data_IF_922774732764
#
_entry.id   IF_922774732764
#
_cell.length_a   1.000
_cell.length_b   1.000
_cell.length_c   1.000
_cell.angle_alpha   90.00
_cell.angle_beta   90.00
_cell.angle_gamma   90.00
#
_symmetry.space_group_name_H-M   'P 1'
#
loop_
_entity.id
_entity.type
_entity.pdbx_description
1 polymer ?
#
# COMPACT_ATOMS: atom_id res chain seq x y z
N UNK A 1 14.23 -16.87 13.66
CA UNK A 1 12.77 -16.49 13.83
C UNK A 1 12.38 -15.96 12.80
N UNK A 2 12.12 -14.85 12.79
CA UNK A 2 11.91 -13.76 11.54
C UNK A 2 12.67 -13.40 10.07
N UNK A 3 13.70 -13.81 10.05
CA UNK A 3 15.00 -14.59 9.02
C UNK A 3 14.72 -15.63 7.86
N UNK A 4 14.28 -16.55 8.83
CA UNK A 4 13.75 -17.94 8.71
C UNK A 4 12.16 -17.54 7.61
N UNK A 5 11.17 -17.13 7.86
CA UNK A 5 9.68 -16.65 7.52
C UNK A 5 10.28 -15.92 6.60
N UNK A 6 11.07 -14.77 6.37
CA UNK A 6 11.41 -14.51 4.97
C UNK A 6 11.84 -15.19 3.54
N UNK A 7 12.48 -16.41 4.07
CA UNK A 7 13.01 -17.13 2.76
C UNK A 7 11.68 -17.83 2.11
N UNK A 8 10.32 -18.26 2.54
CA UNK A 8 9.49 -18.83 1.86
C UNK A 8 8.94 -17.47 1.20
N UNK A 9 8.12 -16.24 1.76
CA UNK A 9 8.05 -15.47 0.92
C UNK A 9 8.91 -15.22 -0.16
N UNK A 10 10.03 -14.89 -0.15
CA UNK A 10 11.10 -14.77 -1.14
C UNK A 10 10.75 -15.29 -2.40
N UNK A 11 10.75 -16.89 -2.26
CA UNK A 11 10.43 -18.38 -3.13
C UNK A 11 8.82 -18.22 -3.77
N UNK A 12 8.36 -18.04 -2.28
CA UNK A 12 6.85 -17.58 -3.24
C UNK A 12 6.66 -16.77 -3.91
N UNK A 13 7.41 -15.52 -3.63
CA UNK A 13 7.33 -14.26 -4.68
C UNK A 13 7.47 -14.65 -5.77
N UNK A 14 8.92 -15.17 -6.02
CA UNK A 14 9.41 -15.50 -7.40
C UNK A 14 8.71 -16.65 -7.90
N UNK A 15 7.99 -17.54 -7.25
CA UNK A 15 7.46 -18.82 -8.01
C UNK A 15 6.31 -18.12 -8.63
N UNK A 16 5.69 -16.98 -8.00
CA UNK A 16 3.94 -16.33 -8.34
C UNK A 16 4.94 -15.49 -9.40
N UNK A 17 5.80 -14.67 -9.59
CA UNK A 17 6.16 -14.09 -11.24
C UNK A 17 6.56 -14.82 -11.90
N UNK A 18 7.07 -15.69 -12.10
CA UNK A 18 7.64 -16.60 -13.15
C UNK A 18 6.46 -17.58 -13.79
N UNK A 19 5.70 -17.00 -14.73
CA UNK A 19 4.90 -17.91 -15.55
C UNK A 19 3.52 -16.00 -15.89
N UNK A 20 3.66 -15.33 -15.02
CA UNK A 20 3.09 -14.03 -15.38
C UNK A 20 3.24 -13.10 -16.49
N UNK A 21 2.33 -13.18 -17.82
CA UNK A 21 2.15 -12.60 -18.53
C UNK A 21 2.33 -10.63 -18.75
N UNK A 22 2.36 -10.64 -17.77
CA UNK A 22 2.18 -9.05 -17.32
C UNK A 22 3.62 -8.24 -16.54
N UNK A 23 4.84 -9.23 -16.78
CA UNK A 23 5.47 -8.78 -15.80
C UNK A 23 6.66 -8.11 -16.62
N UNK A 24 6.93 -6.70 -16.17
CA UNK A 24 7.84 -5.44 -16.65
C UNK A 24 8.80 -4.94 -15.55
N UNK A 25 10.39 -4.85 -16.05
CA UNK A 25 11.46 -4.75 -15.61
C UNK A 25 11.18 -3.42 -14.67
N UNK A 26 10.63 -2.88 -15.66
CA UNK A 26 10.59 -1.26 -14.66
C UNK A 26 9.56 -1.22 -13.29
N UNK A 27 8.47 -2.68 -14.03
CA UNK A 27 7.37 -2.07 -12.59
C UNK A 27 7.66 -2.73 -11.11
N UNK A 28 8.58 -4.30 -11.59
CA UNK A 28 9.26 -4.46 -10.34
C UNK A 28 10.09 -3.93 -9.88
N UNK A 29 11.14 -3.15 -10.24
CA UNK A 29 11.80 -1.91 -10.08
C UNK A 29 11.02 -0.85 -9.10
N UNK A 30 10.60 -0.20 -9.54
CA UNK A 30 9.16 0.54 -8.94
C UNK A 30 8.85 -0.05 -7.61
N UNK A 31 8.07 -1.27 -7.78
CA UNK A 31 7.39 -1.49 -6.66
C UNK A 31 8.84 -2.18 -5.55
N UNK A 32 9.51 -2.69 -6.15
CA UNK A 32 10.89 -2.63 -4.62
C UNK A 32 11.22 -1.48 -4.35
N UNK A 33 11.57 -0.58 -5.11
CA UNK A 33 11.61 0.85 -4.63
C UNK A 33 10.50 1.28 -3.71
N UNK A 34 9.22 1.00 -4.16
CA UNK A 34 8.00 1.55 -3.52
C UNK A 34 8.04 0.90 -2.14
N UNK A 35 8.52 -0.24 -2.11
CA UNK A 35 8.07 -0.81 -0.77
C UNK A 35 9.49 -0.70 0.65
N UNK A 36 10.84 0.08 -0.05
CA UNK A 36 11.63 0.34 0.71
C UNK A 36 11.70 1.74 1.16
N UNK A 37 10.87 2.75 0.41
CA UNK A 37 10.11 3.65 0.77
C UNK A 37 9.27 3.60 1.91
N UNK A 38 8.60 2.55 1.59
CA UNK A 38 7.20 2.52 2.58
C UNK A 38 7.75 1.89 3.81
N UNK A 39 8.46 1.20 4.21
CA UNK A 39 9.39 0.66 4.61
C UNK A 39 10.29 1.70 6.08
N UNK A 40 10.89 2.32 5.21
CA UNK A 40 12.02 3.68 5.96
C UNK A 40 10.78 4.43 6.26
N UNK A 41 9.29 5.33 5.57
CA UNK A 41 8.37 6.01 5.88
C UNK A 41 7.86 5.69 7.55
N UNK A 42 7.90 4.25 7.86
CA UNK A 42 6.78 3.52 8.61
C UNK A 42 8.16 3.60 10.21
N UNK A 43 9.34 3.25 9.73
CA UNK A 43 10.34 3.60 11.07
C UNK A 43 10.52 4.61 10.88
N UNK A 44 11.20 5.84 10.36
CA UNK A 44 10.48 7.69 10.70
C UNK A 44 9.80 7.86 11.08
N UNK A 45 8.24 7.33 10.82
CA UNK A 45 6.90 7.99 11.60
C UNK A 45 6.86 7.36 12.75
N UNK A 46 7.28 5.68 13.22
CA UNK A 46 7.55 5.52 14.65
C UNK A 46 8.50 6.39 15.36
N UNK A 47 10.07 6.60 14.91
CA UNK A 47 10.79 7.27 15.86
C UNK A 47 10.48 8.98 16.20
N UNK A 48 9.64 9.59 15.15
CA UNK A 48 9.27 11.04 15.47
C UNK A 48 7.70 10.54 16.35
N UNK A 49 6.86 9.79 16.48
CA UNK A 49 5.90 9.38 17.01
C UNK A 49 6.32 8.86 18.57
N UNK A 50 7.29 7.94 18.60
CA UNK A 50 7.71 7.35 20.22
C UNK A 50 9.23 8.11 20.61
N UNK A 51 9.95 9.00 19.49
CA UNK A 51 11.08 9.71 20.32
C UNK A 51 11.04 10.66 21.07
N UNK A 52 11.50 11.76 21.06
CA UNK A 52 12.08 13.08 22.17
C UNK A 52 10.70 13.87 21.94
N UNK A 53 10.21 13.61 20.77
CA UNK A 53 9.30 15.08 20.27
C UNK A 53 7.71 14.39 20.72
N UNK A 54 7.88 13.53 20.86
CA UNK A 54 5.96 12.50 20.88
C UNK A 54 4.89 12.78 20.96
N UNK A 55 5.15 13.08 19.33
CA UNK A 55 3.68 14.12 18.55
C UNK A 55 2.35 13.05 18.78
N UNK A 56 1.35 13.79 18.81
CA UNK A 56 0.17 13.21 18.32
C UNK A 56 0.07 12.74 17.05
N UNK A 57 0.06 11.40 16.56
CA UNK A 57 -0.27 10.66 14.94
C UNK A 57 -0.92 11.53 14.50
N UNK A 58 -2.63 12.71 15.12
CA UNK A 58 -2.85 13.89 13.72
C UNK A 58 -1.94 15.05 13.59
N UNK A 59 -1.15 14.98 14.82
CA UNK A 59 -0.42 16.76 14.13
C UNK A 59 0.80 16.12 13.10
N UNK A 60 1.21 14.60 12.82
CA UNK A 60 1.64 14.09 12.22
C UNK A 60 1.11 13.96 11.16
N UNK A 61 0.18 13.65 11.04
CA UNK A 61 -1.03 13.41 9.88
C UNK A 61 -1.33 14.77 8.94
N UNK A 62 -1.56 15.44 10.01
CA UNK A 62 -1.72 17.03 9.29
C UNK A 62 -0.14 17.95 9.06
N UNK A 63 0.95 17.98 9.05
CA UNK A 63 1.94 18.09 8.27
C UNK A 63 2.30 17.18 7.51
N UNK A 64 1.89 16.02 7.65
CA UNK A 64 1.75 15.41 5.93
C UNK A 64 1.12 15.47 5.05
N UNK A 65 -0.02 15.42 5.18
CA UNK A 65 -1.06 15.95 4.93
C UNK A 65 -0.80 17.11 3.18
N UNK A 66 -0.65 18.19 3.90
CA UNK A 66 -0.39 19.74 2.64
C UNK A 66 0.70 18.80 1.91
N UNK A 67 1.86 18.33 2.39
CA UNK A 67 3.21 18.30 1.83
C UNK A 67 2.66 17.04 0.37
N UNK A 68 2.52 15.99 1.29
CA UNK A 68 1.81 15.13 -0.05
C UNK A 68 0.93 15.62 -1.07
N UNK A 69 -0.48 16.03 -0.83
CA UNK A 69 -0.86 16.62 -1.67
C UNK A 69 0.24 17.87 -2.51
N UNK A 70 0.46 18.86 -1.89
CA UNK A 70 1.66 19.65 -2.80
C UNK A 70 2.11 18.49 -4.29
N UNK A 71 2.75 17.31 -3.26
CA UNK A 71 3.74 16.47 -4.50
C UNK A 71 2.70 15.64 -5.23
N UNK A 72 1.49 15.47 -4.84
CA UNK A 72 0.80 14.79 -5.85
C UNK A 72 0.22 15.62 -7.08
N UNK A 73 -0.10 16.55 -6.63
CA UNK A 73 -0.33 17.21 -8.00
C UNK A 73 0.51 18.39 -8.46
N UNK A 74 1.53 18.23 -8.29
CA UNK A 74 3.15 18.71 -9.20
C UNK A 74 3.21 17.15 -9.58
N UNK A 75 3.09 16.08 -9.41
CA UNK A 75 2.91 14.77 -10.39
C UNK A 75 1.59 14.32 -11.11
N UNK A 76 0.46 14.51 -10.89
CA UNK A 76 -0.53 14.86 -11.62
C UNK A 76 -0.17 15.68 -12.66
N UNK A 77 0.68 16.97 -12.61
CA UNK A 77 0.63 17.64 -13.78
C UNK A 77 1.68 17.62 -14.03
N UNK A 78 2.79 17.16 -14.14
CA UNK A 78 4.30 16.52 -15.16
C UNK A 78 3.46 15.33 -15.91
N UNK A 79 2.95 14.40 -15.23
CA UNK A 79 2.23 13.49 -15.89
C UNK A 79 1.38 13.55 -16.97
N UNK A 80 0.67 14.81 -17.01
CA UNK A 80 -0.50 14.82 -17.81
C UNK A 80 -1.89 14.77 -17.46
N UNK A 81 -1.70 13.96 -16.44
CA UNK A 81 -3.13 13.40 -15.72
C UNK A 81 -3.97 14.42 -15.56
N UNK A 82 -3.73 15.80 -15.15
CA UNK A 82 -4.75 16.85 -14.59
C UNK A 82 -5.47 17.59 -16.12
N UNK A 83 -4.87 16.97 -16.87
CA UNK A 83 -5.82 17.56 -18.20
C UNK A 83 -6.86 16.74 -18.84
N UNK A 84 -6.27 15.08 -18.30
CA UNK A 84 -7.67 14.56 -18.76
C UNK A 84 -8.01 13.98 -17.69
N UNK A 85 -8.02 14.27 -16.05
CA UNK A 85 -9.19 14.59 -15.33
C UNK A 85 -10.10 15.75 -15.63
N UNK A 86 -9.51 16.84 -16.07
CA UNK A 86 -10.07 17.86 -16.54
C UNK A 86 -11.22 17.59 -17.64
N UNK A 87 -10.69 17.27 -18.70
CA UNK A 87 -11.77 16.50 -19.94
C UNK A 87 -12.82 15.89 -19.26
N UNK A 88 -12.40 14.59 -18.52
CA UNK A 88 -13.58 13.54 -18.14
C UNK A 88 -14.30 14.32 -16.88
N UNK A 89 -14.26 15.28 -15.77
CA UNK A 89 -14.82 16.11 -15.26
C UNK A 89 -15.78 16.75 -15.92
N UNK A 90 -15.58 17.41 -17.11
CA UNK A 90 -16.59 18.20 -17.62
C UNK A 90 -17.74 17.65 -18.44
N UNK A 91 -17.37 16.18 -18.86
CA UNK A 91 -18.40 15.17 -19.60
C UNK A 91 -18.93 13.82 -18.87
N UNK A 92 -18.45 13.87 -17.69
CA UNK A 92 -18.74 12.18 -17.19
C UNK A 92 -18.79 12.38 -15.64
N UNK A 93 -18.80 13.91 -14.91
CA UNK A 93 -18.64 13.68 -13.35
C UNK A 93 -20.09 13.70 -13.17
N UNK A 94 -20.49 12.31 -12.39
CA UNK A 94 -21.67 11.92 -11.92
C UNK A 94 -21.97 12.32 -10.34
N UNK A 95 -22.68 12.62 -9.98
CA UNK A 95 -23.07 12.91 -8.23
C UNK A 95 -22.38 11.64 -7.23
N UNK A 96 -22.90 10.71 -7.91
CA UNK A 96 -22.20 9.25 -7.29
C UNK A 96 -20.79 9.35 -7.24
N UNK A 97 -19.74 9.45 -8.26
CA UNK A 97 -18.51 9.62 -8.62
C UNK A 97 -17.78 10.31 -7.30
N UNK A 98 -18.36 11.86 -7.16
CA UNK A 98 -17.89 12.36 -6.21
C UNK A 98 -18.75 12.21 -4.77
N UNK A 99 -19.40 11.83 -4.57
CA UNK A 99 -19.21 10.72 -2.92
C UNK A 99 -18.50 9.51 -3.03
N UNK A 100 -18.31 8.78 -4.07
CA UNK A 100 -17.84 7.73 -4.04
C UNK A 100 -16.68 8.27 -3.82
N UNK A 101 -15.46 8.99 -4.30
CA UNK A 101 -14.29 9.69 -4.41
C UNK A 101 -14.20 10.31 -2.93
N UNK A 102 -15.43 11.11 -2.38
CA UNK A 102 -15.23 11.80 -0.76
C UNK A 102 -14.83 10.82 0.16
N UNK A 103 -15.92 9.64 -0.19
CA UNK A 103 -16.09 8.27 0.58
C UNK A 103 -15.08 7.48 0.85
N UNK A 104 -13.66 7.39 -0.40
CA UNK A 104 -12.83 6.93 -0.36
C UNK A 104 -11.84 7.73 0.16
N UNK A 105 -11.27 8.73 0.18
CA UNK A 105 -10.76 10.24 0.94
C UNK A 105 -11.46 9.88 2.58
N UNK A 106 -11.96 9.97 2.96
CA UNK A 106 -12.69 10.05 4.22
C UNK A 106 -12.06 8.86 4.95
N UNK A 107 -12.38 7.28 3.90
CA UNK A 107 -11.73 6.25 4.67
C UNK A 107 -10.39 6.08 4.66
N UNK A 108 -9.59 6.89 3.48
CA UNK A 108 -8.03 6.88 3.47
C UNK A 108 -7.55 7.40 4.40
N UNK A 109 -8.23 8.72 4.91
CA UNK A 109 -7.88 9.24 6.19
C UNK A 109 -8.04 8.73 7.72
N UNK A 110 -9.09 7.83 7.60
CA UNK A 110 -8.96 6.80 8.79
C UNK A 110 -7.48 5.83 8.94
N UNK A 111 -7.75 5.16 7.42
CA UNK A 111 -6.89 4.28 7.48
C UNK A 111 -5.14 4.61 7.98
N UNK A 112 -5.08 6.09 7.04
CA UNK A 112 -3.77 6.75 7.68
C UNK A 112 -3.47 6.86 9.43
N UNK A 113 -4.91 7.16 9.64
CA UNK A 113 -4.77 7.92 11.18
C UNK A 113 -4.63 6.57 11.87
N UNK A 114 -5.08 5.52 11.95
CA UNK A 114 -4.92 4.16 12.42
C UNK A 114 -4.02 3.51 12.59
N UNK A 115 -3.43 3.44 10.92
CA UNK A 115 -2.22 3.10 11.44
C UNK A 115 -0.90 3.81 11.69
N UNK A 116 -1.59 4.99 12.05
CA UNK A 116 0.23 5.47 12.61
C UNK A 116 -0.24 5.91 14.03
N UNK A 117 -1.31 5.75 14.18
CA UNK A 117 -1.43 4.95 15.88
C UNK A 117 -1.24 3.92 16.37
N UNK A 118 -1.61 3.09 15.47
CA UNK A 118 -0.91 1.45 15.66
C UNK A 118 0.37 1.52 15.71
N UNK A 119 1.30 2.18 14.42
CA UNK A 119 2.58 2.30 14.53
C UNK A 119 3.08 3.01 16.10
N UNK A 120 2.09 4.22 16.68
CA UNK A 120 2.69 4.84 17.81
C UNK A 120 3.11 3.98 18.96
N UNK A 121 1.26 3.18 18.99
CA UNK A 121 1.37 2.00 20.27
C UNK A 121 2.25 0.59 20.06
N UNK A 122 2.89 0.25 19.05
CA UNK A 122 3.32 -0.98 18.36
C UNK A 122 5.07 -0.39 17.57
N UNK A 123 5.92 -1.68 16.96
CA UNK A 123 6.98 -1.77 17.03
C UNK A 123 6.49 -1.21 15.15
N UNK A 124 7.49 -0.91 14.75
CA UNK A 124 7.79 -0.65 12.72
C UNK A 124 7.69 -1.90 12.39
N UNK A 125 8.03 -2.77 13.22
CA UNK A 125 8.03 -4.25 12.73
C UNK A 125 7.19 -5.22 13.05
N UNK A 126 6.14 -4.90 13.83
CA UNK A 126 4.77 -5.51 14.36
C UNK A 126 3.95 -4.74 12.99
N UNK A 127 3.97 -3.42 12.65
CA UNK A 127 3.31 -3.05 11.73
C UNK A 127 3.67 -3.73 10.22
N UNK A 128 4.87 -4.16 10.46
CA UNK A 128 5.22 -4.97 8.72
C UNK A 128 4.77 -6.01 9.03
N UNK A 129 4.63 -6.67 9.69
CA UNK A 129 3.97 -8.72 10.00
C UNK A 129 2.35 -8.14 9.90
N UNK A 130 1.89 -7.05 10.42
CA UNK A 130 0.43 -6.94 10.21
C UNK A 130 -0.46 -6.69 8.95
N UNK A 131 0.96 -5.61 8.22
CA UNK A 131 0.80 -6.00 6.51
C UNK A 131 0.75 -7.11 5.77
N UNK A 132 1.89 -8.05 6.28
CA UNK A 132 1.70 -9.35 5.78
C UNK A 132 0.74 -10.13 5.80
N UNK A 133 -0.23 -9.85 7.03
CA UNK A 133 -1.60 -10.73 7.09
C UNK A 133 -2.53 -9.95 6.80
N UNK A 134 -2.61 -8.66 6.42
CA UNK A 134 -3.33 -8.02 5.66
C UNK A 134 -3.84 -8.15 4.19
N UNK A 135 -2.12 -8.28 3.72
CA UNK A 135 -2.10 -8.88 2.19
C UNK A 135 -3.11 -10.44 2.16
N UNK A 136 -2.48 -11.02 3.06
CA UNK A 136 -2.75 -12.59 2.82
C UNK A 136 -4.16 -12.50 2.99
N UNK A 137 -4.72 -11.36 3.53
CA UNK A 137 -6.45 -11.76 3.49
C UNK A 137 -6.80 -10.97 2.70
N UNK A 138 -6.42 -9.63 1.72
CA UNK A 138 -6.85 -9.08 0.14
C UNK A 138 -6.93 -10.58 -0.44
N UNK A 139 -5.80 -11.20 -0.60
CA UNK A 139 -5.65 -12.48 -1.39
C UNK A 139 -6.73 -13.39 -1.27
N UNK A 140 -7.02 -14.24 -0.34
CA UNK A 140 -8.06 -14.74 -0.71
C UNK A 140 -9.47 -13.95 -0.47
N UNK A 141 -9.78 -13.30 0.33
CA UNK A 141 -10.73 -12.20 -0.73
C UNK A 141 -10.91 -12.01 -1.92
N UNK A 142 -9.86 -11.69 -2.45
CA UNK A 142 -10.16 -11.71 -4.21
C UNK A 142 -9.97 -12.60 -4.91
N UNK A 143 -9.59 -14.30 -4.56
CA UNK A 143 -10.10 -15.20 -5.00
C UNK A 143 -11.33 -15.50 -4.80
N UNK A 144 -12.37 -15.40 -3.90
CA UNK A 144 -13.40 -16.15 -3.28
C UNK A 144 -14.21 -15.04 -4.02
N UNK A 145 -14.22 -13.83 -3.90
CA UNK A 145 -15.10 -12.60 -4.84
C UNK A 145 -14.81 -13.23 -6.34
N UNK A 146 -13.76 -13.18 -6.97
CA UNK A 146 -13.28 -12.73 -7.89
C UNK A 146 -13.58 -13.97 -8.79
N UNK A 147 -13.72 -15.44 -7.99
CA UNK A 147 -13.60 -16.59 -8.68
C UNK A 147 -12.38 -17.21 -9.49
N UNK A 148 -11.24 -16.30 -9.24
CA UNK A 148 -9.77 -16.26 -10.02
C UNK A 148 -9.58 -18.05 -10.17
N UNK A 149 -9.19 -18.26 -11.74
CA UNK A 149 -8.60 -19.36 -11.79
C UNK A 149 -7.56 -19.93 -11.60
N UNK A 150 -6.86 -19.86 -10.30
CA UNK A 150 -5.66 -20.17 -10.06
C UNK A 150 -4.90 -21.20 -10.67
N UNK A 151 -3.91 -21.14 -11.75
CA UNK A 151 -2.68 -21.88 -11.92
C UNK A 151 -2.05 -22.47 -10.92
N UNK A 152 -1.69 -24.03 -11.28
CA UNK A 152 -0.90 -24.34 -9.97
C UNK A 152 -0.17 -23.66 -9.19
N UNK A 153 1.12 -23.32 -10.05
CA UNK A 153 1.91 -22.38 -10.07
C UNK A 153 1.64 -21.05 -9.10
N UNK A 154 0.70 -20.26 -9.02
CA UNK A 154 0.22 -18.90 -8.26
C UNK A 154 0.01 -19.58 -7.22
N UNK A 155 -1.12 -20.83 -6.99
CA UNK A 155 -1.58 -21.55 -6.23
C UNK A 155 -0.38 -21.96 -5.37
N UNK A 156 1.23 -22.66 -5.35
CA UNK A 156 1.92 -22.52 -4.75
C UNK A 156 2.79 -20.92 -4.56
N UNK A 157 3.05 -20.32 -5.52
CA UNK A 157 3.51 -18.95 -4.94
C UNK A 157 2.60 -18.06 -3.56
N UNK A 158 1.32 -18.25 -3.74
CA UNK A 158 0.16 -17.69 -3.02
C UNK A 158 0.59 -18.61 -1.35
N UNK A 159 0.38 -19.77 -1.72
CA UNK A 159 0.81 -20.56 -0.30
C UNK A 159 2.09 -20.75 0.14
N UNK A 160 3.51 -20.94 -0.78
CA UNK A 160 4.53 -20.62 0.13
C UNK A 160 4.58 -18.64 0.71
N UNK A 161 4.43 -18.24 0.33
CA UNK A 161 3.94 -16.59 0.87
C UNK A 161 3.29 -16.71 1.77
N UNK A 162 2.17 -17.60 2.62
CA UNK A 162 1.34 -17.44 3.71
C UNK A 162 2.61 -18.02 4.44
N UNK A 163 3.09 -18.63 4.17
CA UNK A 163 4.07 -19.79 4.75
C UNK A 163 4.96 -19.30 5.97
N UNK A 164 5.04 -18.31 5.04
CA UNK A 164 6.61 -17.06 5.68
C UNK A 164 5.99 -16.14 6.61
#
# INVERSE_FOLDING_TARGET
MTYISLLPVIFGVVFATVGDYYFTKMGFFLTVLGTLLAALKTVVTNRVLVGRLKLHPFDLLLRMSPLAFVQTVIYAYVTGELNRVRTFSKNSMTTSLVIALMTNGVIAFFLNYVSFTANKKTSPLTMTVAGNVKQVLSIILAVVIFNLTITPTNGLGIFLTLLG
#
